data_IF_354696264054
#
_entry.id   IF_354696264054
#
_cell.length_a   1.000
_cell.length_b   1.000
_cell.length_c   1.000
_cell.angle_alpha   90.00
_cell.angle_beta   90.00
_cell.angle_gamma   90.00
#
_symmetry.space_group_name_H-M   'P 1'
#
loop_
_entity.id
_entity.type
_entity.pdbx_description
1 polymer ?
#
# COMPACT_ATOMS: atom_id res chain seq x y z
N UNK A 1 -10.72 -8.15 -5.09
CA UNK A 1 -11.20 -8.03 -3.53
C UNK A 1 -10.46 -7.42 -2.28
N UNK A 2 -8.66 -7.04 -2.86
CA UNK A 2 -8.46 -6.08 -1.94
C UNK A 2 -8.79 -4.69 -2.12
N UNK A 3 -9.97 -4.05 -2.75
CA UNK A 3 -10.71 -2.73 -2.39
C UNK A 3 -11.32 -2.76 -1.98
N UNK A 4 -12.05 -3.43 -1.31
CA UNK A 4 -12.88 -4.04 -0.54
C UNK A 4 -13.61 -3.07 0.51
N UNK A 5 -12.85 -3.17 1.38
CA UNK A 5 -12.70 -2.11 2.79
C UNK A 5 -13.04 -0.56 2.67
N UNK A 6 -12.10 -0.91 1.15
CA UNK A 6 -11.49 1.00 0.90
C UNK A 6 -13.37 1.46 0.21
N UNK A 7 -13.99 0.66 -0.52
CA UNK A 7 -14.90 1.09 -1.22
C UNK A 7 -16.37 1.08 -0.27
N UNK A 8 -16.38 0.69 0.69
CA UNK A 8 -17.51 0.14 1.84
C UNK A 8 -16.52 1.52 2.87
N UNK A 9 -15.95 2.25 2.81
CA UNK A 9 -15.14 3.38 3.66
C UNK A 9 -15.38 4.16 2.60
N UNK A 10 -15.14 4.62 1.36
CA UNK A 10 -15.38 5.63 0.47
C UNK A 10 -17.03 5.85 0.51
N UNK A 11 -17.82 4.69 0.03
CA UNK A 11 -19.36 4.54 0.13
C UNK A 11 -20.30 4.95 1.70
N UNK A 12 -18.95 4.75 2.88
CA UNK A 12 -19.97 5.58 4.21
C UNK A 12 -19.95 6.77 4.27
N UNK A 13 -18.40 7.24 3.69
CA UNK A 13 -17.96 8.66 3.89
C UNK A 13 -19.32 9.47 2.55
N UNK A 14 -19.43 8.75 1.85
CA UNK A 14 -20.24 9.28 0.67
C UNK A 14 -21.69 9.95 1.10
N UNK A 15 -21.92 8.90 1.77
CA UNK A 15 -23.19 8.34 2.22
C UNK A 15 -23.75 9.70 3.14
N UNK A 16 -22.85 9.98 4.45
CA UNK A 16 -23.01 10.54 5.92
C UNK A 16 -23.17 12.30 5.37
N UNK A 17 -21.89 12.45 3.71
CA UNK A 17 -22.07 13.58 2.86
C UNK A 17 -23.47 13.58 2.57
N UNK A 18 -23.99 12.81 1.44
CA UNK A 18 -24.89 13.32 1.17
C UNK A 18 -26.54 13.38 2.36
N UNK A 19 -26.44 12.63 3.21
CA UNK A 19 -27.38 12.81 4.62
C UNK A 19 -27.39 14.13 4.79
N UNK A 20 -26.07 14.88 5.48
CA UNK A 20 -25.33 16.48 5.86
C UNK A 20 -26.09 17.68 4.50
N UNK A 21 -26.18 17.09 3.51
CA UNK A 21 -26.80 18.10 2.27
C UNK A 21 -28.28 17.79 1.90
N UNK A 22 -28.48 17.10 2.93
CA UNK A 22 -30.01 16.91 2.64
C UNK A 22 -30.00 16.16 1.32
N UNK A 23 -30.00 15.59 0.49
CA UNK A 23 -29.45 14.18 -0.55
C UNK A 23 -30.50 13.17 -0.79
N UNK A 24 -30.29 12.47 0.65
CA UNK A 24 -30.88 11.30 1.04
C UNK A 24 -31.30 11.61 2.35
N UNK A 25 -32.30 10.75 3.12
CA UNK A 25 -33.05 10.77 4.34
C UNK A 25 -31.81 10.56 5.45
N UNK A 26 -32.20 10.78 6.52
CA UNK A 26 -31.26 10.37 8.06
C UNK A 26 -32.43 8.76 8.05
N UNK A 27 -33.25 7.96 7.48
CA UNK A 27 -33.56 6.57 7.24
C UNK A 27 -32.67 5.98 6.62
N UNK A 28 -32.62 6.53 5.46
CA UNK A 28 -31.69 5.74 4.00
C UNK A 28 -30.13 6.07 4.75
N UNK A 29 -29.56 6.81 5.29
CA UNK A 29 -28.01 6.82 5.82
C UNK A 29 -28.30 5.97 6.65
N UNK A 30 -29.30 5.45 7.69
CA UNK A 30 -29.11 4.61 8.87
C UNK A 30 -29.13 3.57 8.43
N UNK A 31 -29.60 2.83 7.42
CA UNK A 31 -30.17 2.18 6.61
C UNK A 31 -28.75 1.38 5.51
N UNK A 32 -27.78 2.03 4.93
CA UNK A 32 -27.01 2.24 4.12
C UNK A 32 -25.62 1.59 5.40
N UNK A 33 -25.74 2.41 6.18
CA UNK A 33 -24.62 2.20 7.82
C UNK A 33 -24.88 1.00 7.90
N UNK A 34 -25.44 0.41 8.41
CA UNK A 34 -26.18 -1.02 9.21
C UNK A 34 -25.83 -1.91 7.75
N UNK A 35 -26.16 -1.65 6.80
CA UNK A 35 -26.22 -2.86 5.50
C UNK A 35 -24.64 -2.89 5.12
N UNK A 36 -24.24 -1.85 5.17
CA UNK A 36 -22.46 -1.72 4.68
C UNK A 36 -21.65 -2.35 6.47
N UNK A 37 -22.10 -2.52 6.70
CA UNK A 37 -22.24 -2.96 8.56
C UNK A 37 -22.09 -4.81 8.31
N UNK A 38 -23.03 -5.23 7.73
CA UNK A 38 -23.00 -6.30 7.67
C UNK A 38 -22.63 -7.00 6.32
N UNK A 39 -22.51 -6.38 5.36
CA UNK A 39 -21.57 -6.67 4.34
C UNK A 39 -19.73 -6.92 4.34
N UNK A 40 -19.32 -6.00 5.45
CA UNK A 40 -18.22 -5.91 6.23
C UNK A 40 -18.31 -6.58 6.50
N UNK A 41 -18.81 -7.57 7.82
CA UNK A 41 -18.76 -8.53 8.21
C UNK A 41 -18.85 -9.65 7.41
N UNK A 42 -19.92 -9.84 6.70
CA UNK A 42 -19.78 -11.17 5.58
C UNK A 42 -18.23 -11.34 5.14
N UNK A 43 -17.34 -10.05 4.51
CA UNK A 43 -16.35 -10.39 3.71
C UNK A 43 -15.57 -10.68 4.94
N UNK A 44 -15.11 -9.94 6.31
CA UNK A 44 -14.31 -10.12 7.15
C UNK A 44 -14.60 -11.89 7.66
N UNK A 45 -15.88 -12.83 7.41
CA UNK A 45 -15.85 -13.42 7.96
C UNK A 45 -16.06 -15.49 6.67
N UNK A 46 -15.55 -14.40 6.11
CA UNK A 46 -15.28 -15.15 4.20
C UNK A 46 -16.91 -15.54 3.82
N UNK A 47 -18.17 -15.48 4.30
CA UNK A 47 -19.01 -15.31 3.69
C UNK A 47 -19.93 -14.68 2.71
N UNK A 48 -19.17 -13.71 2.34
CA UNK A 48 -19.73 -12.93 1.14
C UNK A 48 -19.54 -13.53 -0.28
N UNK A 49 -20.72 -14.03 -0.61
CA UNK A 49 -20.46 -14.94 -2.07
C UNK A 49 -20.21 -13.31 -3.24
N UNK A 50 -18.83 -13.56 -4.02
CA UNK A 50 -18.47 -12.68 -4.61
C UNK A 50 -18.85 -13.66 -6.34
N UNK A 51 -19.77 -12.46 -7.28
CA UNK A 51 -20.08 -12.92 -8.69
C UNK A 51 -18.90 -12.50 -9.59
N UNK A 52 -18.68 -13.51 -10.14
CA UNK A 52 -18.05 -12.86 -11.41
C UNK A 52 -19.31 -12.97 -12.86
N UNK A 53 -20.44 -12.68 -12.48
CA UNK A 53 -20.87 -11.93 -13.29
C UNK A 53 -21.17 -10.82 -12.90
N UNK A 54 -20.88 -10.36 -12.06
CA UNK A 54 -20.46 -8.75 -11.51
C UNK A 54 -19.61 -8.53 -11.69
N UNK A 55 -19.62 -7.13 -12.56
CA UNK A 55 -18.50 -6.38 -13.47
C UNK A 55 -17.23 -6.64 -12.45
N UNK A 56 -17.22 -5.82 -11.53
CA UNK A 56 -16.33 -5.35 -10.34
C UNK A 56 -16.71 -5.54 -8.50
N UNK A 57 -15.87 -5.39 -8.09
CA UNK A 57 -15.85 -5.27 -6.33
C UNK A 57 -16.57 -4.51 -6.17
N UNK A 58 -16.82 -3.26 -6.70
CA UNK A 58 -18.20 -2.49 -6.33
C UNK A 58 -19.25 -3.00 -6.42
N UNK A 59 -19.62 -3.52 -7.69
CA UNK A 59 -20.91 -4.01 -8.14
C UNK A 59 -21.60 -4.87 -7.46
N UNK A 60 -20.01 -5.83 -6.69
CA UNK A 60 -20.68 -6.95 -6.33
C UNK A 60 -21.36 -6.51 -4.80
N UNK A 61 -20.67 -5.36 -4.11
CA UNK A 61 -21.33 -4.94 -2.54
C UNK A 61 -22.12 -4.11 -3.19
N UNK A 62 -22.47 -3.31 -3.58
CA UNK A 62 -23.89 -2.24 -4.25
C UNK A 62 -24.60 -3.15 -4.32
N UNK A 63 -24.76 -4.46 -5.07
CA UNK A 63 -25.67 -5.25 -4.96
C UNK A 63 -26.11 -6.10 -3.34
N UNK A 64 -25.54 -6.63 -3.06
CA UNK A 64 -25.46 -6.86 -1.56
C UNK A 64 -26.21 -6.12 -0.83
N UNK A 65 -25.50 -4.95 -0.53
CA UNK A 65 -25.92 -3.59 -0.12
C UNK A 65 -27.79 -3.76 -0.55
N UNK A 66 -28.18 -3.34 -1.70
CA UNK A 66 -29.46 -3.33 -2.18
C UNK A 66 -30.24 -4.75 -1.82
N UNK A 67 -29.78 -5.35 -1.78
CA UNK A 67 -30.50 -6.64 -0.98
C UNK A 67 -30.67 -6.61 0.26
N UNK A 68 -29.87 -6.09 1.27
CA UNK A 68 -30.30 -5.67 2.32
C UNK A 68 -31.19 -4.52 2.75
N UNK A 69 -30.74 -3.47 2.61
CA UNK A 69 -31.62 -2.84 2.37
C UNK A 69 -32.44 -1.88 1.45
N UNK A 70 -32.73 -2.33 0.31
CA UNK A 70 -33.89 -1.94 -0.54
C UNK A 70 -33.41 -0.89 -1.37
N UNK A 71 -34.26 -0.03 -1.21
CA UNK A 71 -34.07 1.33 -2.27
C UNK A 71 -33.32 2.29 -1.47
N UNK A 72 -32.89 2.20 -0.49
CA UNK A 72 -31.61 2.94 0.53
C UNK A 72 -30.50 2.84 -0.08
N UNK A 73 -30.31 1.67 -0.69
CA UNK A 73 -29.06 1.15 -1.19
C UNK A 73 -28.58 1.85 -2.24
N UNK A 74 -29.57 1.65 -3.61
CA UNK A 74 -29.47 2.63 -4.57
C UNK A 74 -29.52 3.85 -4.50
N UNK A 75 -29.83 4.66 -3.13
CA UNK A 75 -29.79 5.82 -3.54
C UNK A 75 -28.26 6.10 -3.15
N UNK A 76 -27.33 5.29 -2.73
CA UNK A 76 -25.83 5.62 -2.21
C UNK A 76 -25.18 5.81 -3.93
N UNK A 77 -25.56 5.62 -4.67
CA UNK A 77 -25.05 5.64 -5.72
C UNK A 77 -25.32 7.39 -6.54
N UNK A 78 -25.73 8.52 -5.68
CA UNK A 78 -26.56 9.18 -6.00
C UNK A 78 -25.19 10.73 -6.41
N UNK A 79 -24.91 11.26 -7.43
CA UNK A 79 -23.34 12.01 -7.65
C UNK A 79 -22.63 11.34 -7.66
N UNK A 80 -22.15 10.16 -8.11
CA UNK A 80 -21.49 9.86 -8.09
C UNK A 80 -21.24 8.56 -9.25
N UNK A 81 -19.84 8.62 -9.82
CA UNK A 81 -19.51 7.28 -10.77
C UNK A 81 -18.65 6.65 -10.47
N UNK A 82 -19.04 5.54 -11.08
CA UNK A 82 -17.86 4.52 -10.77
C UNK A 82 -16.28 4.32 -11.26
N UNK A 83 -16.43 6.07 -11.90
CA UNK A 83 -14.66 6.30 -12.39
C UNK A 83 -14.49 7.02 -10.83
N UNK A 84 -15.03 8.18 -10.28
CA UNK A 84 -14.36 8.94 -9.03
C UNK A 84 -14.60 7.57 -8.03
N UNK A 85 -15.47 6.64 -7.73
CA UNK A 85 -15.68 5.44 -6.87
C UNK A 85 -14.38 4.76 -6.71
N UNK A 86 -14.07 4.17 -7.89
CA UNK A 86 -12.54 3.59 -8.09
C UNK A 86 -11.17 4.18 -8.07
N UNK A 87 -11.26 5.80 -8.27
CA UNK A 87 -10.03 6.43 -8.47
C UNK A 87 -10.30 6.31 -6.50
N UNK A 88 -10.66 7.05 -6.13
CA UNK A 88 -10.82 7.15 -5.01
C UNK A 88 -10.42 5.81 -3.81
N UNK A 89 -10.72 5.39 -4.30
CA UNK A 89 -10.60 3.55 -3.54
C UNK A 89 -8.98 3.03 -3.57
N UNK A 90 -8.60 3.04 -5.47
CA UNK A 90 -7.35 2.82 -5.55
C UNK A 90 -6.26 4.10 -4.64
N UNK A 91 -6.34 5.43 -4.34
CA UNK A 91 -5.50 6.19 -3.74
C UNK A 91 -5.77 5.96 -2.17
N UNK A 92 -6.97 5.65 -1.52
CA UNK A 92 -7.12 5.10 -0.18
C UNK A 92 -6.28 3.53 0.23
N UNK A 93 -6.16 3.02 -0.82
CA UNK A 93 -5.51 1.64 -0.74
C UNK A 93 -4.08 1.78 -0.97
N UNK A 94 -3.75 2.37 -1.93
CA UNK A 94 -2.16 2.73 -2.18
C UNK A 94 -1.50 3.56 -1.39
N UNK A 95 -2.21 4.28 -0.49
CA UNK A 95 -1.64 5.30 0.63
C UNK A 95 -1.66 4.39 1.86
N UNK A 96 -2.32 3.32 2.44
CA UNK A 96 -2.55 2.19 3.16
C UNK A 96 -1.14 0.94 3.32
N UNK A 97 -1.00 0.93 1.94
CA UNK A 97 0.58 -0.03 1.54
C UNK A 97 1.66 1.00 1.66
N UNK A 98 1.97 2.15 1.14
CA UNK A 98 2.95 3.35 1.28
C UNK A 98 3.44 3.28 2.92
N UNK A 99 2.12 3.15 3.86
CA UNK A 99 2.51 3.39 5.15
C UNK A 99 3.02 2.42 5.72
N UNK A 100 2.54 0.77 5.41
CA UNK A 100 2.93 -0.31 5.89
C UNK A 100 4.51 -0.79 5.16
N UNK A 101 4.67 0.27 4.20
CA UNK A 101 6.27 -0.26 3.34
C UNK A 101 6.94 0.56 4.07
N UNK A 102 7.06 2.01 4.53
CA UNK A 102 7.25 3.17 5.01
C UNK A 102 7.87 2.10 6.94
N UNK A 103 6.70 1.33 7.44
CA UNK A 103 6.62 0.55 8.74
C UNK A 103 7.68 -0.33 8.60
N UNK A 104 8.12 -1.18 7.37
CA UNK A 104 9.00 -2.17 7.22
C UNK A 104 10.05 -1.80 6.77
N UNK A 105 10.54 -0.64 6.16
CA UNK A 105 11.83 0.46 5.88
C UNK A 105 12.21 0.57 7.21
N UNK A 106 11.43 1.01 8.23
CA UNK A 106 12.09 1.29 9.43
C UNK A 106 12.62 0.54 10.30
N UNK A 107 11.48 -0.49 10.12
CA UNK A 107 12.22 -1.81 11.31
C UNK A 107 13.30 -2.51 10.35
N UNK A 108 13.56 -2.14 9.05
CA UNK A 108 14.75 -2.83 8.42
C UNK A 108 15.78 -1.83 8.70
N UNK A 109 15.90 -0.59 8.93
CA UNK A 109 16.68 0.71 9.41
C UNK A 109 17.14 -0.01 11.12
N UNK A 110 16.33 -0.06 11.56
CA UNK A 110 16.47 -0.58 12.95
C UNK A 110 17.30 -1.41 13.03
N UNK A 111 17.27 -2.51 12.44
CA UNK A 111 18.17 -3.74 12.17
C UNK A 111 19.60 -3.53 11.92
N UNK A 112 19.59 -2.49 10.69
CA UNK A 112 20.93 -2.52 10.37
C UNK A 112 21.42 -1.69 11.12
N UNK A 113 20.71 -0.89 11.69
CA UNK A 113 21.66 0.57 13.29
C UNK A 113 21.92 -0.53 14.23
N UNK A 114 21.48 -1.38 14.68
CA UNK A 114 21.55 -2.23 15.73
C UNK A 114 23.06 -2.90 15.39
N UNK A 115 23.11 -3.78 14.54
CA UNK A 115 23.79 -4.56 13.72
C UNK A 115 25.32 -3.77 13.77
N UNK A 116 24.74 -2.76 13.09
CA UNK A 116 26.14 -1.63 12.33
C UNK A 116 26.63 -1.32 14.40
N UNK A 117 26.09 -1.24 15.13
CA UNK A 117 26.59 -0.47 16.69
C UNK A 117 27.41 -1.71 16.92
N UNK A 118 26.82 -2.66 17.07
CA UNK A 118 27.90 -3.99 17.19
C UNK A 118 29.35 -4.62 16.30
N UNK A 119 29.06 -4.13 15.26
CA UNK A 119 30.31 -4.57 14.46
C UNK A 119 30.92 -2.71 14.13
N UNK A 120 30.97 -1.92 14.84
CA UNK A 120 31.52 -0.45 14.18
C UNK A 120 32.90 0.01 14.35
N UNK A 121 33.74 -1.57 14.92
CA UNK A 121 34.79 -1.77 14.93
C UNK A 121 35.53 -2.87 14.23
N UNK A 122 34.35 -4.05 14.01
CA UNK A 122 34.86 -5.46 13.10
C UNK A 122 35.73 -4.95 11.87
N UNK A 123 37.12 -4.75 11.03
CA UNK A 123 37.48 -4.69 10.10
C UNK A 123 36.46 -5.38 9.21
N UNK A 124 36.67 -4.83 7.45
CA UNK A 124 36.16 -5.58 6.89
C UNK A 124 37.22 -4.55 5.36
N UNK A 125 37.45 -5.70 4.46
CA UNK A 125 38.27 -5.27 3.27
C UNK A 125 36.52 -4.79 2.59
N UNK A 126 36.67 -3.31 1.94
CA UNK A 126 36.30 -2.64 0.60
C UNK A 126 36.41 -3.34 -0.79
N UNK A 127 35.54 -3.24 -1.21
CA UNK A 127 35.51 -4.05 -2.89
C UNK A 127 35.37 -2.81 -3.46
N UNK A 128 36.22 -2.96 -4.86
CA UNK A 128 35.50 -1.93 -5.93
C UNK A 128 36.23 -3.41 -7.10
N UNK A 129 34.97 -3.46 -8.32
CA UNK A 129 35.46 -4.10 -9.29
C UNK A 129 35.71 -5.89 -8.34
N UNK A 130 34.61 -6.20 -7.60
CA UNK A 130 35.03 -7.42 -6.88
C UNK A 130 36.64 -8.00 -6.45
N UNK A 131 37.07 -6.78 -6.21
CA UNK A 131 38.79 -6.46 -5.87
C UNK A 131 38.70 -5.96 -4.31
N UNK A 132 39.61 -6.30 -3.78
CA UNK A 132 39.85 -5.87 -2.48
C UNK A 132 40.39 -4.35 -2.53
N UNK A 133 40.07 -3.31 -2.15
CA UNK A 133 40.36 -2.01 -2.11
C UNK A 133 40.93 -1.41 -1.04
N UNK A 134 40.57 -0.40 -0.50
CA UNK A 134 40.31 0.07 1.06
C UNK A 134 39.80 -0.81 2.35
N UNK A 135 40.00 -0.99 3.35
CA UNK A 135 39.63 -1.21 4.38
C UNK A 135 38.33 -0.48 5.22
N UNK A 136 37.53 -1.09 5.55
CA UNK A 136 36.28 -0.28 5.47
C UNK A 136 35.99 -1.15 7.29
N UNK A 137 34.87 -0.92 8.24
CA UNK A 137 34.04 -1.22 9.00
C UNK A 137 32.65 -2.06 8.42
N UNK A 138 32.78 -3.48 9.03
CA UNK A 138 31.22 -4.03 9.11
C UNK A 138 30.13 -2.98 8.92
N UNK A 139 30.06 -2.11 10.38
CA UNK A 139 29.09 -1.46 10.81
C UNK A 139 29.20 -0.29 9.75
N UNK A 140 30.31 0.02 9.36
CA UNK A 140 30.10 0.95 8.04
C UNK A 140 29.54 1.08 6.61
N UNK A 141 29.90 -0.38 6.30
CA UNK A 141 28.86 -1.12 5.44
C UNK A 141 27.93 -1.02 5.51
N UNK A 142 27.49 -1.60 6.63
CA UNK A 142 25.46 -1.84 6.73
C UNK A 142 24.69 -0.16 6.82
N UNK A 143 25.70 0.68 7.24
CA UNK A 143 25.03 2.10 7.22
C UNK A 143 24.97 2.54 5.67
N UNK A 144 25.67 2.10 4.60
CA UNK A 144 25.41 2.43 3.42
C UNK A 144 23.88 1.95 3.12
N UNK A 145 23.37 0.97 3.60
CA UNK A 145 22.29 0.18 3.21
C UNK A 145 21.03 1.14 3.79
N UNK A 146 21.42 1.58 5.50
CA UNK A 146 20.36 2.17 6.32
C UNK A 146 20.66 4.22 5.00
N UNK A 147 21.25 4.22 4.70
CA UNK A 147 20.89 5.42 3.64
C UNK A 147 20.33 5.14 2.48
N UNK A 148 20.56 4.20 1.98
CA UNK A 148 19.25 3.83 0.79
C UNK A 148 18.33 3.76 0.88
N UNK A 149 17.58 2.58 2.40
CA UNK A 149 16.54 2.74 2.92
C UNK A 149 15.99 4.73 2.94
N UNK A 150 16.51 5.07 3.96
CA UNK A 150 16.45 6.22 4.18
C UNK A 150 16.09 7.15 3.31
N UNK A 151 16.44 7.19 2.01
CA UNK A 151 15.90 7.91 0.76
C UNK A 151 14.67 7.12 -0.41
N UNK A 152 14.91 6.03 -0.02
CA UNK A 152 13.72 5.18 -0.42
C UNK A 152 12.29 5.78 0.50
N UNK A 153 12.55 5.47 2.05
CA UNK A 153 11.63 6.14 2.66
C UNK A 153 10.85 8.01 2.20
N UNK A 154 11.67 8.17 2.34
CA UNK A 154 11.52 9.72 1.63
C UNK A 154 10.82 9.43 0.14
N UNK A 155 11.18 9.10 -1.03
CA UNK A 155 10.30 8.58 -1.85
C UNK A 155 9.10 8.36 -1.62
N UNK A 156 8.76 7.42 -0.81
CA UNK A 156 7.77 6.68 -0.46
C UNK A 156 6.24 8.02 0.07
N UNK A 157 7.25 8.96 1.25
CA UNK A 157 6.59 9.92 1.87
C UNK A 157 6.18 11.20 0.83
N UNK A 158 6.88 11.27 -0.53
CA UNK A 158 6.69 11.92 -1.13
C UNK A 158 5.63 11.96 -2.36
N UNK A 159 5.45 10.46 -2.68
CA UNK A 159 4.66 9.56 -3.39
C UNK A 159 2.88 9.77 -3.00
N UNK A 160 3.42 9.49 -1.18
CA UNK A 160 1.55 9.47 -0.33
C UNK A 160 1.40 11.14 -0.49
N UNK A 161 1.99 12.09 -0.17
CA UNK A 161 1.56 13.30 -0.68
C UNK A 161 0.84 13.62 -1.69
N UNK A 162 0.87 12.91 -2.99
CA UNK A 162 0.60 13.16 -4.59
C UNK A 162 -0.43 12.36 -4.34
N UNK A 163 -0.40 11.04 -4.20
CA UNK A 163 -1.64 10.65 -3.63
C UNK A 163 -2.92 10.51 -2.78
N UNK A 164 -2.44 11.33 -1.96
CA UNK A 164 -3.71 11.86 -0.47
C UNK A 164 -4.35 12.96 -0.73
N UNK A 165 -5.17 13.01 -2.64
CA UNK A 165 -5.68 14.10 -3.11
C UNK A 165 -6.92 13.38 -3.62
N UNK A 166 -8.54 13.90 -2.90
CA UNK A 166 -9.84 13.03 -3.02
C UNK A 166 -10.22 13.58 -4.55
N UNK A 167 -10.57 12.59 -5.13
CA UNK A 167 -10.64 12.66 -6.52
C UNK A 167 -13.03 12.51 -6.72
N UNK A 168 -12.80 11.81 -5.34
CA UNK A 168 -14.51 11.75 -5.19
C UNK A 168 -15.66 12.85 -5.23
N UNK A 169 -16.53 12.72 -5.70
CA UNK A 169 -17.59 13.84 -6.37
C UNK A 169 -16.65 14.79 -7.95
N UNK A 170 -15.91 14.50 -8.19
CA UNK A 170 -15.87 14.41 -9.59
C UNK A 170 -16.45 13.88 -10.79
N UNK A 171 -17.64 12.82 -9.99
CA UNK A 171 -18.68 11.92 -11.11
C UNK A 171 -18.01 11.12 -12.19
N UNK A 172 -18.64 11.30 -13.29
CA UNK A 172 -17.64 10.67 -14.03
C UNK A 172 -16.81 11.12 -14.69
N UNK A 173 -16.57 12.30 -15.21
CA UNK A 173 -15.79 13.50 -15.68
C UNK A 173 -15.97 15.09 -15.19
N UNK A 174 -17.10 15.69 -14.65
CA UNK A 174 -17.19 16.81 -14.97
C UNK A 174 -18.47 17.17 -13.84
N UNK A 175 -18.01 16.25 -12.95
CA UNK A 175 -19.08 16.87 -11.43
C UNK A 175 -20.64 16.23 -11.37
N UNK A 176 -21.07 17.03 -10.86
CA UNK A 176 -22.54 16.85 -10.69
C UNK A 176 -23.42 18.30 -10.24
N UNK A 177 -24.23 18.18 -10.93
CA UNK A 177 -25.15 19.04 -9.65
C UNK A 177 -26.13 18.96 -8.62
N UNK A 178 -26.06 18.10 -7.86
CA UNK A 178 -26.37 17.60 -6.94
C UNK A 178 -25.42 18.63 -5.94
N UNK A 179 -25.50 19.37 -4.65
CA UNK A 179 -24.99 20.41 -3.57
C UNK A 179 -24.05 19.38 -3.10
N UNK A 180 -23.12 18.67 -3.40
CA UNK A 180 -22.38 17.72 -2.91
C UNK A 180 -20.78 18.69 -2.02
N UNK A 181 -20.86 18.12 -0.55
CA UNK A 181 -19.53 18.54 -0.08
C UNK A 181 -18.40 17.33 0.38
N UNK A 182 -17.52 18.31 -0.71
CA UNK A 182 -16.27 17.18 -1.30
C UNK A 182 -15.26 17.36 -0.40
N UNK A 183 -15.24 18.73 0.51
CA UNK A 183 -14.34 19.17 1.40
C UNK A 183 -14.58 18.03 2.77
N UNK A 184 -16.10 17.67 3.23
CA UNK A 184 -16.19 16.85 4.20
C UNK A 184 -15.87 15.51 3.85
N UNK A 185 -16.29 15.06 2.74
CA UNK A 185 -15.84 13.73 2.74
C UNK A 185 -14.32 13.61 2.55
N UNK A 186 -13.17 14.54 1.81
CA UNK A 186 -11.98 14.19 2.21
C UNK A 186 -11.54 14.49 3.42
N UNK A 187 -11.98 15.35 4.57
CA UNK A 187 -11.80 15.29 6.03
C UNK A 187 -12.13 14.12 6.60
N UNK A 188 -13.43 13.24 6.47
CA UNK A 188 -13.49 11.95 6.75
C UNK A 188 -12.80 10.97 5.82
N UNK A 189 -11.96 11.10 5.11
CA UNK A 189 -11.36 10.10 4.89
C UNK A 189 -9.73 10.36 5.32
N UNK A 190 -9.24 11.23 5.65
CA UNK A 190 -8.30 11.37 5.75
C UNK A 190 -7.19 11.84 4.74
N UNK A 191 -7.83 12.76 3.71
CA UNK A 191 -7.13 13.55 2.48
C UNK A 191 -6.94 14.62 2.70
N UNK A 192 -5.61 15.09 2.02
CA UNK A 192 -5.16 16.83 2.24
C UNK A 192 -5.64 17.62 1.82
N UNK A 193 -6.79 17.25 0.89
CA UNK A 193 -7.81 18.33 0.31
C UNK A 193 -8.34 17.26 -1.00
N UNK A 194 -9.28 17.65 -1.62
CA UNK A 194 -9.75 17.68 -3.44
C UNK A 194 -8.76 17.93 -4.37
N UNK A 195 -9.19 17.03 -5.61
CA UNK A 195 -8.35 17.12 -6.72
C UNK A 195 -9.02 18.38 -7.50
N UNK A 196 -8.41 19.36 -7.99
CA UNK A 196 -8.32 20.64 -8.18
C UNK A 196 -9.56 20.37 -9.61
N UNK A 197 -9.57 19.57 -10.62
CA UNK A 197 -9.94 19.38 -11.97
C UNK A 197 -10.61 18.16 -11.88
N UNK A 198 -11.89 17.81 -11.96
CA UNK A 198 -12.92 16.73 -12.39
C UNK A 198 -12.18 15.43 -13.26
N UNK A 199 -11.70 16.11 -14.69
CA UNK A 199 -11.08 15.27 -15.76
C UNK A 199 -9.81 14.79 -15.09
N UNK A 200 -9.01 15.33 -14.65
CA UNK A 200 -7.65 14.97 -13.98
C UNK A 200 -8.03 13.98 -12.80
N UNK A 201 -9.28 14.20 -11.82
CA UNK A 201 -9.07 13.41 -10.51
C UNK A 201 -9.25 11.84 -11.39
N UNK A 202 -10.51 12.32 -12.43
CA UNK A 202 -10.71 10.49 -12.42
C UNK A 202 -9.71 9.76 -13.45
N UNK A 203 -8.80 10.29 -13.90
CA UNK A 203 -8.29 9.96 -15.29
C UNK A 203 -6.55 9.83 -15.07
N UNK A 204 -5.82 10.79 -13.96
CA UNK A 204 -4.61 10.89 -12.99
C UNK A 204 -4.32 8.75 -12.33
N UNK A 205 -3.25 8.61 -13.06
CA UNK A 205 -2.46 7.28 -12.51
C UNK A 205 -1.34 7.90 -12.46
N UNK A 206 -0.72 9.00 -12.33
CA UNK A 206 0.43 9.06 -11.85
C UNK A 206 1.08 8.90 -10.74
N UNK A 207 0.20 8.62 -9.74
CA UNK A 207 0.59 8.29 -8.25
C UNK A 207 0.83 6.66 -8.53
N UNK A 208 0.26 5.77 -9.27
CA UNK A 208 0.52 4.50 -9.41
C UNK A 208 2.02 4.30 -9.86
N UNK A 209 1.66 4.87 -11.40
CA UNK A 209 3.41 5.07 -11.84
C UNK A 209 4.15 4.92 -10.66
N UNK A 210 4.65 6.69 -10.25
CA UNK A 210 5.38 7.11 -8.91
C UNK A 210 5.71 6.02 -8.05
N UNK A 211 4.69 4.99 -7.44
CA UNK A 211 4.80 4.07 -6.57
C UNK A 211 5.89 2.82 -7.01
N UNK A 212 5.00 2.97 -8.28
CA UNK A 212 5.91 1.60 -8.99
C UNK A 212 7.32 1.71 -9.53
N UNK A 213 7.52 3.15 -9.55
CA UNK A 213 8.91 3.22 -9.31
C UNK A 213 9.54 3.37 -8.14
N UNK A 214 9.05 3.85 -7.46
CA UNK A 214 10.09 4.26 -5.96
C UNK A 214 9.98 2.79 -5.48
N UNK A 215 8.94 1.48 -5.84
CA UNK A 215 9.29 0.03 -5.01
C UNK A 215 10.29 -0.50 -6.11
N UNK A 216 10.33 0.28 -7.21
CA UNK A 216 11.74 -0.94 -8.44
C UNK A 216 12.85 -0.64 -7.61
N UNK A 217 13.50 0.96 -7.26
CA UNK A 217 14.35 1.47 -6.60
C UNK A 217 14.39 1.00 -5.30
N UNK A 218 13.46 0.45 -4.66
CA UNK A 218 13.34 -0.21 -3.75
C UNK A 218 14.24 -1.57 -3.79
N UNK A 219 13.27 -2.34 -4.64
CA UNK A 219 13.66 -3.52 -4.98
C UNK A 219 15.21 -3.85 -5.34
N UNK A 220 15.41 -2.55 -5.88
CA UNK A 220 17.06 -3.18 -6.35
C UNK A 220 18.29 -2.75 -5.64
N UNK A 221 17.79 -1.80 -4.40
CA UNK A 221 18.22 -1.84 -3.08
C UNK A 221 18.99 -2.92 -2.45
N UNK A 222 17.30 -4.07 -2.05
CA UNK A 222 17.08 -5.29 -1.71
C UNK A 222 18.21 -6.12 -2.15
N UNK A 223 18.19 -6.37 -3.44
CA UNK A 223 18.96 -6.92 -4.37
C UNK A 223 20.05 -6.96 -4.03
N UNK A 224 20.28 -6.03 -3.65
CA UNK A 224 22.11 -5.30 -4.02
C UNK A 224 22.50 -5.65 -2.82
N UNK A 225 21.73 -5.68 -1.40
CA UNK A 225 22.24 -6.77 -0.26
C UNK A 225 22.24 -7.77 0.14
N UNK A 226 20.95 -8.57 -0.63
CA UNK A 226 21.11 -9.65 -0.83
C UNK A 226 22.17 -10.13 -1.74
N UNK A 227 22.45 -10.08 -2.88
CA UNK A 227 23.40 -10.19 -3.35
C UNK A 227 24.90 -10.43 -2.63
N UNK A 228 24.84 -9.43 -1.95
CA UNK A 228 25.99 -9.53 -0.64
C UNK A 228 26.20 -10.60 0.07
N UNK A 229 25.24 -10.83 0.58
CA UNK A 229 24.82 -11.76 1.61
C UNK A 229 25.17 -13.15 1.42
N UNK A 230 24.83 -13.39 0.04
CA UNK A 230 24.92 -14.82 -0.61
C UNK A 230 26.46 -15.00 -0.85
N UNK A 231 27.64 -13.55 -1.72
CA UNK A 231 29.01 -13.62 -1.46
C UNK A 231 29.28 -13.74 -0.25
N UNK A 232 28.90 -13.14 0.73
CA UNK A 232 29.54 -13.30 2.19
C UNK A 232 29.08 -14.40 3.06
N UNK A 233 28.39 -15.24 2.73
CA UNK A 233 27.59 -16.60 3.09
C UNK A 233 28.83 -17.50 2.28
N UNK A 234 29.25 -17.17 1.08
CA UNK A 234 29.95 -18.45 0.59
C UNK A 234 31.28 -19.02 1.19
N UNK A 235 31.40 -20.47 1.10
CA UNK A 235 32.77 -20.80 1.82
C UNK A 235 34.37 -20.45 1.40
N UNK A 236 34.15 -19.10 0.15
CA UNK A 236 35.27 -18.52 -0.30
C UNK A 236 35.91 -17.55 0.61
N UNK A 237 34.60 -16.74 0.87
CA UNK A 237 34.37 -15.39 1.61
C UNK A 237 34.43 -16.04 3.03
N UNK A 238 33.39 -16.03 3.50
CA UNK A 238 33.02 -16.74 4.71
C UNK A 238 32.92 -15.70 6.30
N UNK A 239 32.40 -14.30 5.18
CA UNK A 239 32.54 -13.40 6.08
C UNK A 239 31.35 -13.04 7.59
N UNK A 240 30.46 -13.41 6.76
CA UNK A 240 29.05 -13.88 7.71
C UNK A 240 28.10 -15.56 7.59
N UNK A 241 27.59 -16.05 8.45
CA UNK A 241 27.00 -17.08 9.04
C UNK A 241 25.25 -17.19 8.61
N UNK A 242 24.26 -17.25 7.75
CA UNK A 242 23.26 -17.71 7.68
C UNK A 242 22.28 -18.34 8.53
N UNK A 243 21.49 -18.13 9.40
CA UNK A 243 20.86 -18.92 10.15
C UNK A 243 19.77 -19.95 9.39
N UNK A 244 19.94 -21.18 9.78
CA UNK A 244 19.50 -22.32 8.86
C UNK A 244 17.95 -22.18 8.67
N UNK A 245 17.07 -21.91 9.33
CA UNK A 245 15.76 -21.07 9.30
C UNK A 245 15.80 -20.42 7.72
N UNK A 246 16.64 -19.92 7.35
CA UNK A 246 16.56 -19.12 6.05
C UNK A 246 17.82 -19.56 5.45
N UNK A 247 17.87 -20.73 5.42
CA UNK A 247 18.28 -21.46 4.48
C UNK A 247 17.97 -23.19 4.46
N UNK A 248 17.96 -23.91 2.93
CA UNK A 248 17.65 -24.72 2.22
C UNK A 248 19.17 -25.62 2.43
N UNK A 249 18.89 -26.95 2.50
CA UNK A 249 20.01 -27.97 2.39
C UNK A 249 19.92 -29.04 1.10
N UNK A 250 21.00 -29.71 0.53
CA UNK A 250 21.16 -30.61 -0.47
C UNK A 250 21.02 -32.08 0.19
N UNK A 251 20.21 -32.81 -0.53
CA UNK A 251 20.07 -34.52 -0.40
C UNK A 251 21.32 -34.82 -0.17
N UNK A 252 21.72 -34.47 -1.77
CA UNK A 252 23.18 -35.55 -1.98
C UNK A 252 24.52 -34.77 -1.54
N UNK A 253 24.17 -33.39 -0.92
CA UNK A 253 25.02 -32.87 -0.39
C UNK A 253 25.55 -32.28 0.77
N UNK A 254 25.23 -33.33 2.32
CA UNK A 254 24.96 -32.74 3.61
C UNK A 254 25.65 -31.25 3.72
N UNK A 255 26.49 -31.19 3.83
CA UNK A 255 27.18 -29.88 4.01
C UNK A 255 26.96 -28.96 3.23
N UNK A 256 26.07 -28.71 2.14
CA UNK A 256 25.96 -27.39 1.68
C UNK A 256 24.66 -27.06 2.02
N UNK A 257 24.73 -25.68 2.61
CA UNK A 257 23.75 -25.18 2.84
C UNK A 257 23.66 -23.58 1.66
N UNK A 258 22.38 -23.26 1.06
CA UNK A 258 21.75 -22.63 0.22
C UNK A 258 20.81 -21.16 0.57
N UNK A 259 21.70 -19.87 0.43
CA UNK A 259 20.79 -18.86 1.19
C UNK A 259 19.92 -18.23 0.41
N UNK A 260 18.79 -19.66 0.47
CA UNK A 260 17.62 -19.26 -0.22
C UNK A 260 16.36 -17.91 -0.26
N UNK A 261 16.35 -17.04 0.85
CA UNK A 261 15.77 -16.33 1.24
C UNK A 261 16.74 -15.01 0.69
N UNK A 262 18.08 -14.91 0.57
CA UNK A 262 18.62 -13.93 0.09
C UNK A 262 18.40 -13.81 -1.66
N UNK A 263 18.24 -15.33 -2.33
CA UNK A 263 18.26 -15.40 -3.37
C UNK A 263 16.69 -15.60 -4.10
#
# INVERSE_FOLDING_TARGET
RRLAFHDIRGSLAHARMLAKQGIIGKDDLAAIERGMAAVKLEIETEEFQWSLDDEDVHLNIEKRLTALVGDAGKRLHTGRSRNDQVATDIRLWLREEIDGLDGLLRAYQAALLDLAGQHAATPMPGFTHLQVAQPVTFGHHLMAYFEMAARDRERLADCRKRTNRLPLGAAALAGTSYPIDREFVARELGFDGVCANSLDAVSDRDFAIEFTAAAALIMTHVSRFSEELILWMSPRVGFIDLADRFCTGSSIMPQKKNPDVPE
#
